data_IF_432303729424
#
_entry.id   IF_432303729424
#
_cell.length_a   1.000
_cell.length_b   1.000
_cell.length_c   1.000
_cell.angle_alpha   90.00
_cell.angle_beta   90.00
_cell.angle_gamma   90.00
#
_symmetry.space_group_name_H-M   'P 1'
#
loop_
_entity.id
_entity.type
_entity.pdbx_description
1 polymer ?
#
# COMPACT_ATOMS: atom_id res chain seq x y z
N UNK A 1 -15.89 -1.06 -14.68
CA UNK A 1 -14.77 -1.71 -14.34
C UNK A 1 -14.66 -3.25 -13.89
N UNK A 2 -13.62 -3.79 -13.88
CA UNK A 2 -13.66 -5.39 -13.71
C UNK A 2 -13.37 -5.95 -12.79
N UNK A 3 -13.36 -7.07 -11.84
CA UNK A 3 -12.60 -7.91 -10.61
C UNK A 3 -12.04 -8.98 -11.66
N UNK A 4 -10.88 -9.26 -11.47
CA UNK A 4 -10.20 -10.14 -12.45
C UNK A 4 -9.46 -10.99 -11.21
N UNK A 5 -9.15 -12.03 -11.30
CA UNK A 5 -7.49 -12.92 -10.39
C UNK A 5 -6.55 -12.77 -11.02
N UNK A 6 -5.32 -12.62 -10.35
CA UNK A 6 -3.77 -12.39 -11.25
C UNK A 6 -3.50 -13.46 -11.63
N UNK A 7 -4.08 -13.87 -13.13
CA UNK A 7 -3.27 -15.18 -13.55
C UNK A 7 -2.36 -15.10 -14.86
N UNK A 8 -2.09 -15.74 -15.35
CA UNK A 8 -0.95 -15.81 -16.71
C UNK A 8 -1.75 -14.52 -17.56
N UNK A 9 -2.72 -14.43 -18.14
CA UNK A 9 -3.20 -13.50 -18.95
C UNK A 9 -3.46 -12.25 -18.14
N UNK A 10 -3.91 -12.63 -16.98
CA UNK A 10 -3.91 -10.92 -16.55
C UNK A 10 -2.33 -10.20 -16.63
N UNK A 11 -1.84 -11.19 -16.28
CA UNK A 11 -0.12 -10.34 -16.20
C UNK A 11 0.45 -9.87 -17.47
N UNK A 12 -0.11 -10.83 -18.79
CA UNK A 12 0.40 -10.76 -19.71
C UNK A 12 -0.36 -9.11 -20.55
N UNK A 13 -1.38 -9.39 -20.10
CA UNK A 13 -2.64 -8.09 -20.38
C UNK A 13 -1.74 -6.25 -19.91
N UNK A 14 -1.30 -7.14 -18.38
CA UNK A 14 -0.48 -5.49 -17.89
C UNK A 14 0.90 -5.42 -18.29
N UNK A 15 1.59 -6.06 -18.86
CA UNK A 15 3.14 -5.81 -19.40
C UNK A 15 2.65 -5.31 -21.13
N UNK A 16 1.98 -5.75 -21.79
CA UNK A 16 1.12 -5.17 -23.14
C UNK A 16 0.49 -3.80 -22.72
N UNK A 17 0.04 -2.95 -21.55
CA UNK A 17 -0.67 -2.07 -20.92
C UNK A 17 0.57 -1.14 -20.64
N UNK A 18 2.13 -1.50 -20.42
CA UNK A 18 2.99 -1.31 -19.62
C UNK A 18 3.11 -1.00 -18.44
N UNK A 19 1.73 -1.19 -17.36
CA UNK A 19 1.43 -0.71 -16.18
C UNK A 19 2.09 -1.64 -15.71
N UNK A 20 2.45 -2.61 -15.50
CA UNK A 20 3.42 -3.78 -14.55
C UNK A 20 4.94 -2.92 -14.59
N UNK A 21 5.52 -2.39 -15.96
CA UNK A 21 6.94 -1.86 -16.06
C UNK A 21 6.85 -0.58 -15.15
N UNK A 22 5.86 -0.06 -15.03
CA UNK A 22 5.69 1.04 -13.59
C UNK A 22 5.74 0.82 -12.36
N UNK A 23 4.57 -0.35 -12.36
CA UNK A 23 4.03 -1.12 -11.21
C UNK A 23 4.15 -2.56 -11.06
N UNK A 24 5.56 -3.02 -10.81
CA UNK A 24 5.64 -4.45 -11.06
C UNK A 24 4.58 -5.44 -9.93
N UNK A 25 4.69 -4.79 -9.13
CA UNK A 25 3.73 -5.41 -7.43
C UNK A 25 2.00 -5.54 -8.28
N UNK A 26 1.93 -5.46 -8.72
CA UNK A 26 0.32 -5.76 -9.59
C UNK A 26 0.19 -7.57 -9.64
N UNK A 27 1.58 -7.70 -10.54
CA UNK A 27 1.79 -8.63 -10.79
C UNK A 27 2.01 -10.58 -9.89
N UNK A 28 1.88 -9.59 -8.53
CA UNK A 28 1.81 -10.59 -7.25
C UNK A 28 0.40 -10.37 -6.39
N UNK A 29 -0.57 -9.45 -6.94
CA UNK A 29 -1.92 -9.58 -6.00
C UNK A 29 -2.46 -10.18 -6.03
N UNK A 30 -3.34 -10.91 -5.52
CA UNK A 30 -4.32 -11.76 -5.41
C UNK A 30 -5.40 -11.61 -6.26
N UNK A 31 -5.98 -10.58 -6.74
CA UNK A 31 -6.71 -10.20 -7.95
C UNK A 31 -6.56 -8.37 -7.72
N UNK A 32 -7.40 -7.86 -9.15
CA UNK A 32 -7.40 -6.37 -9.33
C UNK A 32 -8.63 -6.38 -9.46
N UNK A 33 -9.08 -4.88 -9.33
CA UNK A 33 -10.28 -4.05 -10.30
C UNK A 33 -9.10 -3.92 -11.41
N UNK A 34 -9.77 -3.56 -12.55
CA UNK A 34 -9.41 -2.91 -13.88
C UNK A 34 -10.16 -2.31 -14.20
N UNK A 35 -9.93 -0.94 -15.09
CA UNK A 35 -10.39 -0.14 -15.89
C UNK A 35 -10.07 -0.13 -17.45
N UNK A 36 -10.29 -0.40 -18.50
CA UNK A 36 -10.30 -0.47 -19.68
C UNK A 36 -10.29 0.58 -20.47
N UNK A 37 -9.90 0.48 -21.72
CA UNK A 37 -10.12 2.01 -22.88
C UNK A 37 -9.41 1.13 -24.03
N UNK A 38 -10.07 1.02 -25.27
CA UNK A 38 -10.38 0.64 -26.31
C UNK A 38 -8.82 -0.90 -25.85
N UNK A 39 -9.82 -1.91 -25.41
CA UNK A 39 -9.82 -3.27 -25.06
C UNK A 39 -8.21 -3.54 -23.93
N UNK A 40 -7.23 -1.88 -23.84
CA UNK A 40 -6.14 -2.22 -22.97
C UNK A 40 -6.43 -1.75 -21.94
N UNK A 41 -5.80 -2.53 -20.36
CA UNK A 41 -5.96 -1.35 -19.22
C UNK A 41 -5.31 -0.42 -19.13
N UNK A 42 -6.27 0.72 -18.69
CA UNK A 42 -5.55 2.17 -18.64
C UNK A 42 -5.21 2.41 -17.39
N UNK A 43 -6.01 1.88 -15.88
CA UNK A 43 -5.44 1.67 -14.66
C UNK A 43 -6.36 0.10 -13.79
N UNK A 44 -5.30 -0.03 -12.73
CA UNK A 44 -5.22 -1.23 -11.63
C UNK A 44 -5.53 -0.47 -10.30
N UNK A 45 -6.54 -1.12 -9.69
CA UNK A 45 -5.74 -1.24 -8.22
C UNK A 45 -5.89 -2.95 -7.60
N UNK A 46 -5.08 -3.19 -6.83
CA UNK A 46 -4.83 -4.52 -6.01
C UNK A 46 -4.79 -4.89 -5.25
N UNK A 47 -5.08 -6.13 -4.04
CA UNK A 47 -4.53 -6.16 -3.14
C UNK A 47 -3.61 -7.60 -3.23
N UNK A 48 -2.09 -7.73 -2.80
CA UNK A 48 -1.07 -8.56 -2.49
C UNK A 48 -0.75 -8.56 -1.28
N UNK A 49 0.43 -9.60 -1.33
CA UNK A 49 1.27 -10.16 -0.20
C UNK A 49 0.91 -10.64 0.86
N UNK A 50 1.43 -11.16 1.89
CA UNK A 50 0.89 -11.44 2.91
C UNK A 50 0.02 -10.51 3.97
N UNK A 51 0.53 -9.41 3.91
CA UNK A 51 0.16 -7.92 4.63
C UNK A 51 -1.49 -7.04 3.65
N UNK A 52 -1.34 -7.97 2.77
CA UNK A 52 -2.91 -7.56 1.67
C UNK A 52 -2.48 -6.07 1.43
N UNK A 53 -0.96 -5.29 1.16
CA UNK A 53 -0.67 -4.40 0.38
C UNK A 53 -1.42 -4.15 -0.83
N UNK A 54 -2.26 -2.69 -0.67
CA UNK A 54 -2.92 -2.22 -1.74
C UNK A 54 -1.88 -1.39 -2.57
N UNK A 55 -2.57 -1.86 -4.02
CA UNK A 55 -1.61 -0.71 -4.97
C UNK A 55 -2.86 -0.18 -6.04
N UNK A 56 -1.78 1.08 -6.64
CA UNK A 56 -2.81 1.68 -7.42
C UNK A 56 -1.98 2.18 -8.70
N UNK A 57 -2.41 1.99 -9.92
CA UNK A 57 -2.04 2.92 -10.83
C UNK A 57 -3.22 2.97 -11.68
N UNK A 58 -3.39 4.37 -12.26
CA UNK A 58 -3.64 5.17 -13.23
C UNK A 58 -2.25 5.74 -15.03
N UNK A 59 -2.57 4.99 -15.83
CA UNK A 59 -1.76 5.83 -17.20
C UNK A 59 -1.83 7.37 -16.81
N UNK A 60 -1.15 8.08 -16.88
CA UNK A 60 -0.52 9.53 -16.79
C UNK A 60 -2.04 10.32 -17.61
N UNK A 61 -2.56 9.77 -19.44
CA UNK A 61 -3.20 10.37 -19.71
C UNK A 61 -5.01 9.83 -19.39
N UNK A 62 -4.65 8.82 -18.42
CA UNK A 62 -6.20 8.80 -17.73
C UNK A 62 -6.75 9.70 -16.29
N UNK A 63 -5.42 9.91 -15.82
CA UNK A 63 -5.19 10.60 -14.48
C UNK A 63 -6.10 12.01 -14.14
N UNK A 64 -6.46 12.38 -12.84
CA UNK A 64 -7.41 13.27 -12.73
C UNK A 64 -8.84 13.11 -13.47
N UNK A 65 -9.17 12.02 -13.64
CA UNK A 65 -10.22 11.91 -14.11
C UNK A 65 -11.62 11.36 -13.19
N UNK A 66 -10.72 11.42 -11.81
CA UNK A 66 -11.91 10.56 -10.75
C UNK A 66 -11.21 8.15 -10.93
N UNK A 67 -10.97 8.26 -11.80
CA UNK A 67 -10.66 6.97 -12.12
C UNK A 67 -9.76 6.44 -10.45
N UNK A 68 -8.55 6.89 -10.13
CA UNK A 68 -7.82 6.47 -9.10
C UNK A 68 -9.10 5.95 -7.37
N UNK A 69 -9.64 7.23 -6.98
CA UNK A 69 -10.68 6.95 -6.30
C UNK A 69 -12.09 5.54 -6.30
N UNK A 70 -12.27 5.84 -7.58
CA UNK A 70 -13.00 4.55 -7.97
C UNK A 70 -12.78 3.08 -8.06
N UNK A 71 -11.62 3.07 -8.62
CA UNK A 71 -10.42 1.68 -8.30
C UNK A 71 -9.98 1.31 -7.02
N UNK A 72 -9.87 2.37 -6.01
CA UNK A 72 -9.51 2.15 -4.67
C UNK A 72 -11.17 1.45 -3.78
N UNK A 73 -11.94 2.54 -4.17
CA UNK A 73 -13.22 2.06 -3.31
C UNK A 73 -13.83 0.74 -3.81
N UNK A 74 -13.72 0.17 -5.08
CA UNK A 74 -14.33 -1.35 -5.83
C UNK A 74 -13.11 -2.03 -5.26
N UNK A 75 -11.67 -1.79 -5.09
CA UNK A 75 -10.75 -3.10 -4.21
C UNK A 75 -11.53 -3.05 -3.11
N UNK A 76 -11.56 -2.11 -1.88
CA UNK A 76 -12.15 -1.91 -0.78
C UNK A 76 -13.14 -3.47 -0.88
N UNK A 77 -14.59 -2.79 -1.66
CA UNK A 77 -15.07 -3.90 -1.22
C UNK A 77 -14.97 -5.10 -1.85
N UNK A 78 -14.62 -5.48 -2.95
CA UNK A 78 -14.25 -6.69 -3.30
C UNK A 78 -13.52 -7.29 -1.69
N UNK A 79 -12.31 -6.86 -1.31
CA UNK A 79 -11.72 -7.20 -0.37
C UNK A 79 -12.57 -7.72 1.03
N UNK A 80 -13.45 -7.05 1.15
CA UNK A 80 -14.94 -7.34 1.94
C UNK A 80 -15.00 -8.38 1.37
N UNK A 81 -16.01 -8.33 0.49
CA UNK A 81 -16.62 -9.62 -0.50
C UNK A 81 -15.74 -10.90 -0.04
N UNK A 82 -14.68 -10.64 -0.29
CA UNK A 82 -13.34 -12.05 -0.24
C UNK A 82 -12.88 -12.65 1.23
N UNK A 83 -13.91 -11.74 2.22
CA UNK A 83 -13.45 -11.90 3.63
C UNK A 83 -12.15 -11.81 4.35
N UNK A 84 -11.34 -10.64 3.73
CA UNK A 84 -9.64 -9.95 3.69
C UNK A 84 -10.66 -9.57 5.28
N UNK A 85 -9.42 -9.96 6.35
CA UNK A 85 -9.62 -9.27 7.70
C UNK A 85 -9.46 -8.04 8.12
N UNK A 86 -8.32 -7.27 6.93
CA UNK A 86 -7.89 -5.77 7.03
C UNK A 86 -6.96 -5.51 5.24
N UNK A 87 -7.34 -4.35 5.21
CA UNK A 87 -5.75 -4.09 4.27
C UNK A 87 -4.97 -2.79 4.80
N UNK A 88 -3.84 -2.93 4.21
CA UNK A 88 -2.80 -1.81 4.21
C UNK A 88 -2.07 -1.00 2.85
N UNK A 89 -2.03 -0.30 3.44
CA UNK A 89 -1.34 1.01 2.34
C UNK A 89 -0.30 1.64 2.66
N UNK A 90 0.40 2.48 1.92
CA UNK A 90 1.59 3.62 2.35
C UNK A 90 0.98 4.73 1.26
N UNK A 91 1.49 6.07 2.32
CA UNK A 91 1.42 7.17 1.87
C UNK A 91 2.74 8.19 1.55
N UNK A 92 2.60 8.96 0.76
CA UNK A 92 3.98 10.20 0.98
C UNK A 92 2.87 11.06 2.38
N UNK A 93 3.05 11.33 3.61
CA UNK A 93 2.02 12.56 4.45
C UNK A 93 2.32 13.95 4.00
N UNK A 94 3.16 14.12 3.00
CA UNK A 94 3.30 15.50 2.27
C UNK A 94 2.95 15.90 0.87
N UNK A 95 1.94 14.46 0.51
CA UNK A 95 0.62 14.71 -1.04
C UNK A 95 -0.13 14.77 -0.30
N UNK A 96 -0.97 15.81 -0.01
CA UNK A 96 -2.14 16.56 0.31
C UNK A 96 -3.61 15.56 -0.44
N UNK A 97 -3.15 15.49 -1.53
CA UNK A 97 -3.91 14.80 -2.70
C UNK A 97 -4.37 13.33 -1.93
N UNK A 98 -3.28 12.92 -1.79
CA UNK A 98 -2.95 11.52 -1.42
C UNK A 98 -3.69 10.81 -0.12
N UNK A 99 -3.68 12.06 0.77
CA UNK A 99 -3.66 12.27 1.90
C UNK A 99 -5.28 12.36 2.27
N UNK A 100 -6.17 13.24 1.12
CA UNK A 100 -7.32 12.99 1.65
C UNK A 100 -8.18 11.85 0.70
N UNK A 101 -7.56 11.75 -0.23
CA UNK A 101 -8.06 10.19 -1.13
C UNK A 101 -8.07 9.45 0.27
N UNK A 102 -7.20 9.09 0.72
CA UNK A 102 -7.14 7.71 2.15
C UNK A 102 -8.04 7.93 3.14
N UNK A 103 -7.86 9.40 3.82
CA UNK A 103 -8.59 10.22 4.67
C UNK A 103 -10.44 9.36 4.03
N UNK A 104 -11.15 9.82 3.40
CA UNK A 104 -11.98 9.59 2.81
C UNK A 104 -12.41 8.18 2.56
N UNK A 105 -10.94 7.61 2.34
CA UNK A 105 -11.52 5.99 2.12
C UNK A 105 -11.13 4.83 3.31
N UNK A 106 -11.46 6.10 4.69
CA UNK A 106 -11.15 5.87 6.08
C UNK A 106 -9.75 5.09 6.60
N UNK A 107 -9.06 4.96 5.45
CA UNK A 107 -7.57 4.11 5.53
C UNK A 107 -7.09 5.15 6.68
N UNK A 108 -6.71 4.89 7.68
CA UNK A 108 -5.89 5.45 9.05
C UNK A 108 -4.84 5.31 9.21
N UNK A 109 -3.69 6.14 9.37
CA UNK A 109 -2.77 5.87 9.53
C UNK A 109 -2.05 5.14 11.06
N UNK A 110 -0.94 4.11 11.06
CA UNK A 110 -1.08 3.43 12.40
C UNK A 110 0.33 3.92 12.92
N UNK A 111 1.36 4.17 12.31
CA UNK A 111 2.50 4.30 12.51
C UNK A 111 3.27 5.46 11.34
N UNK A 112 4.48 5.96 11.20
CA UNK A 112 4.59 6.22 9.81
C UNK A 112 6.65 6.24 10.30
N UNK A 113 6.69 5.64 9.52
CA UNK A 113 8.27 5.32 9.04
C UNK A 113 8.83 6.70 8.58
N UNK A 114 10.32 6.91 9.02
CA UNK A 114 11.07 7.91 8.53
C UNK A 114 12.28 7.61 8.84
N UNK A 115 13.42 7.05 8.13
CA UNK A 115 14.89 6.12 8.13
C UNK A 115 15.91 6.82 7.60
N UNK A 116 15.48 7.74 6.35
CA UNK A 116 16.16 9.03 5.39
C UNK A 116 15.49 9.91 5.25
N UNK A 117 16.47 11.09 5.06
CA UNK A 117 15.92 12.41 4.44
C UNK A 117 15.32 12.39 3.39
N UNK A 118 14.05 13.46 3.23
CA UNK A 118 13.11 13.43 2.44
C UNK A 118 12.34 11.76 1.72
N UNK A 119 12.55 10.68 2.82
CA UNK A 119 11.55 9.35 3.21
C UNK A 119 10.91 9.53 3.80
N UNK A 120 9.55 10.12 3.72
CA UNK A 120 8.15 9.46 4.87
C UNK A 120 7.31 8.71 4.36
N UNK A 121 7.02 8.04 5.25
CA UNK A 121 5.53 6.80 5.11
C UNK A 121 5.16 7.04 5.89
N UNK A 122 3.61 7.35 5.85
CA UNK A 122 2.87 6.92 6.61
C UNK A 122 2.12 5.50 6.19
N UNK A 123 2.38 4.12 7.36
CA UNK A 123 1.71 3.40 7.23
C UNK A 123 0.13 3.22 7.68
N UNK A 124 -0.98 2.91 6.49
CA UNK A 124 -2.11 3.29 7.01
C UNK A 124 -2.78 1.65 6.77
N UNK A 125 -4.06 1.65 7.21
CA UNK A 125 -4.77 0.18 7.85
C UNK A 125 -6.14 0.82 7.95
N UNK A 126 -6.96 -0.06 6.85
CA UNK A 126 -8.18 -0.11 7.28
C UNK A 126 -8.67 -1.53 7.92
N UNK A 127 -9.31 -1.97 9.09
CA UNK A 127 -9.52 -3.18 9.14
C UNK A 127 -10.97 -3.36 9.01
N UNK A 128 -11.42 -4.70 8.23
CA UNK A 128 -13.14 -4.80 7.70
C UNK A 128 -13.35 -5.76 9.05
N UNK A 129 -12.98 -6.57 10.02
CA UNK A 129 -13.31 -7.32 11.43
C UNK A 129 -12.68 -7.30 12.75
N UNK A 130 -13.11 -8.01 13.73
CA UNK A 130 -11.88 -7.91 14.78
C UNK A 130 -10.72 -8.54 14.99
N UNK A 131 -10.61 -9.48 14.23
CA UNK A 131 -9.45 -10.35 13.60
C UNK A 131 -8.48 -9.24 13.15
N UNK A 132 -9.03 -8.12 11.92
CA UNK A 132 -8.22 -7.08 11.31
C UNK A 132 -7.84 -5.96 12.53
N UNK A 133 -8.80 -5.75 13.81
CA UNK A 133 -8.41 -4.69 14.51
C UNK A 133 -7.55 -5.23 15.51
N UNK A 134 -7.56 -6.48 15.97
CA UNK A 134 -6.51 -7.14 16.81
C UNK A 134 -5.16 -6.98 16.05
N UNK A 135 -4.90 -7.40 15.19
CA UNK A 135 -3.84 -6.64 13.80
C UNK A 135 -2.87 -5.77 13.85
N UNK A 136 -4.18 -4.68 13.84
CA UNK A 136 -4.25 -3.34 13.45
C UNK A 136 -3.42 -2.57 15.28
N UNK A 137 -4.16 -3.36 16.43
CA UNK A 137 -3.49 -3.12 17.55
C UNK A 137 -2.22 -3.84 17.88
N UNK A 138 -1.34 -4.68 17.44
CA UNK A 138 -0.58 -5.10 17.11
C UNK A 138 0.80 -4.28 16.60
N UNK A 139 0.48 -3.95 15.01
CA UNK A 139 1.23 -2.71 14.60
C UNK A 139 1.46 -1.86 15.33
N UNK A 140 0.27 -1.34 15.84
CA UNK A 140 0.64 0.49 16.29
C UNK A 140 1.62 0.20 17.26
N UNK A 141 2.05 -0.89 18.06
CA UNK A 141 3.21 -0.97 18.95
C UNK A 141 4.56 -0.43 18.04
N UNK A 142 4.66 -0.04 16.05
CA UNK A 142 5.48 0.02 15.71
C UNK A 142 5.15 2.08 15.88
N UNK A 143 4.47 2.10 16.26
CA UNK A 143 3.85 3.99 16.58
C UNK A 143 4.70 4.29 18.16
N UNK A 144 6.14 3.95 18.59
CA UNK A 144 6.76 3.87 19.60
C UNK A 144 8.12 4.13 19.35
N UNK A 145 8.89 4.39 19.74
CA UNK A 145 10.69 4.83 19.46
C UNK A 145 11.16 3.43 19.62
N UNK A 146 10.94 2.83 20.74
CA UNK A 146 11.13 1.23 20.47
C UNK A 146 10.72 0.27 19.50
N UNK A 147 9.82 0.31 19.27
CA UNK A 147 8.96 -0.03 17.94
C UNK A 147 9.59 -0.37 16.76
N UNK A 148 9.53 1.19 16.47
CA UNK A 148 10.29 2.00 15.15
C UNK A 148 11.73 1.62 15.06
N UNK A 149 12.77 1.50 15.79
CA UNK A 149 13.98 0.73 16.11
C UNK A 149 13.94 -0.29 15.57
N UNK A 150 13.15 -1.39 16.40
CA UNK A 150 12.87 -2.62 16.10
C UNK A 150 12.51 -2.65 14.52
N UNK A 151 11.39 -2.21 14.02
CA UNK A 151 10.76 -2.10 12.67
C UNK A 151 12.14 -1.86 11.94
N UNK A 152 12.64 -0.65 11.96
CA UNK A 152 14.24 -0.26 10.84
C UNK A 152 15.41 -1.30 11.32
N UNK A 153 15.47 -1.99 12.64
CA UNK A 153 16.57 -3.28 11.66
C UNK A 153 15.69 -4.60 11.33
N UNK A 154 14.83 -4.69 11.42
CA UNK A 154 14.07 -5.92 10.78
C UNK A 154 14.00 -5.14 9.05
N UNK A 155 13.89 -4.06 8.66
CA UNK A 155 14.46 -3.71 7.62
C UNK A 155 15.69 -3.93 7.16
N UNK A 156 16.45 -3.39 7.91
CA UNK A 156 17.45 -3.69 7.70
C UNK A 156 18.39 -4.90 7.20
N UNK A 157 17.60 -6.05 8.11
CA UNK A 157 18.06 -7.25 7.75
C UNK A 157 17.78 -8.14 6.78
N UNK A 158 15.89 -7.95 6.91
CA UNK A 158 15.56 -8.78 5.99
C UNK A 158 15.04 -7.79 5.09
N UNK A 159 15.86 -6.89 4.35
CA UNK A 159 15.00 -6.13 3.33
C UNK A 159 13.96 -6.67 2.10
N UNK A 160 15.19 -7.69 1.52
CA UNK A 160 14.47 -8.32 0.73
C UNK A 160 13.45 -9.23 0.83
N UNK A 161 12.92 -10.17 1.47
CA UNK A 161 11.62 -10.61 2.33
C UNK A 161 11.06 -9.73 2.56
N UNK A 162 11.35 -8.74 3.48
CA UNK A 162 9.96 -8.07 3.23
C UNK A 162 9.38 -7.50 2.37
N UNK A 163 10.52 -6.77 1.44
CA UNK A 163 9.83 -6.13 0.65
C UNK A 163 9.13 -6.80 -0.86
N UNK A 164 9.58 -8.18 -1.01
CA UNK A 164 9.75 -9.03 -2.31
C UNK A 164 8.17 -9.92 -1.24
N UNK A 165 8.51 -10.85 -0.09
CA UNK A 165 7.41 -11.57 0.20
C UNK A 165 6.16 -10.91 0.99
N UNK A 166 6.26 -10.35 1.68
CA UNK A 166 5.32 -9.26 2.68
C UNK A 166 4.31 -8.26 1.72
N UNK A 167 5.57 -7.23 1.24
CA UNK A 167 4.99 -6.14 0.95
C UNK A 167 4.68 -5.97 -0.53
N UNK A 168 5.41 -7.11 -1.47
CA UNK A 168 4.87 -7.44 -3.22
C UNK A 168 5.89 -5.83 -3.83
N UNK A 169 6.66 -5.20 -3.13
CA UNK A 169 7.51 -4.01 -3.71
C UNK A 169 8.82 -4.90 -4.30
N UNK A 170 9.47 -4.01 -4.78
CA UNK A 170 11.18 -4.12 -5.12
C UNK A 170 11.51 -3.47 -4.13
N UNK A 171 12.68 -4.15 -3.43
CA UNK A 171 13.14 -3.60 -2.45
C UNK A 171 13.88 -2.13 -3.02
N UNK A 172 14.53 -2.01 -4.17
CA UNK A 172 15.57 -1.12 -4.58
C UNK A 172 14.33 0.18 -4.64
N UNK A 173 13.43 0.13 -4.88
CA UNK A 173 12.57 1.60 -4.29
C UNK A 173 12.32 2.33 -3.12
N UNK A 174 13.20 1.82 -2.09
CA UNK A 174 13.59 1.98 -0.85
C UNK A 174 14.77 1.92 -0.59
N UNK A 175 15.22 3.68 0.14
CA UNK A 175 16.61 3.64 0.61
C UNK A 175 16.92 2.86 1.61
N UNK A 176 18.36 2.48 1.90
CA UNK A 176 19.12 2.03 2.96
C UNK A 176 18.72 2.62 4.11
N UNK A 177 18.00 1.78 5.60
CA UNK A 177 17.49 2.36 5.96
C UNK A 177 19.09 2.69 7.55
N UNK A 178 18.49 3.95 7.92
CA UNK A 178 19.33 4.56 8.50
C UNK A 178 18.99 4.81 10.12
N UNK A 179 18.85 3.71 11.34
CA UNK A 179 18.85 3.46 12.68
C UNK A 179 18.76 4.96 13.40
N UNK A 180 19.81 5.36 13.15
CA UNK A 180 20.02 6.37 13.99
C UNK A 180 19.57 7.83 13.53
N UNK A 181 19.18 8.07 12.61
CA UNK A 181 18.58 8.70 11.96
C UNK A 181 16.91 8.60 12.21
N UNK A 182 16.66 7.34 11.89
CA UNK A 182 15.20 6.96 12.13
C UNK A 182 14.78 7.36 13.23
N UNK A 183 15.52 7.05 14.52
CA UNK A 183 15.42 7.33 16.69
C UNK A 183 15.16 8.47 16.18
N UNK A 184 16.25 9.72 15.84
CA UNK A 184 16.45 10.94 16.14
C UNK A 184 15.37 11.43 15.53
N UNK A 185 14.69 11.07 14.35
CA UNK A 185 13.24 12.26 13.73
C UNK A 185 12.03 10.86 14.18
N UNK A 186 12.17 10.27 14.86
CA UNK A 186 11.01 9.92 14.97
C UNK A 186 9.75 10.48 15.37
N UNK A 187 8.45 9.95 14.81
CA UNK A 187 7.63 11.19 14.98
C UNK A 187 6.37 10.29 15.67
N UNK A 188 5.68 10.30 16.57
CA UNK A 188 4.70 9.60 16.87
C UNK A 188 2.86 10.01 16.26
N UNK A 189 2.64 9.34 15.87
CA UNK A 189 1.35 9.47 14.94
C UNK A 189 -0.27 9.49 16.11
N UNK A 190 -0.38 10.95 16.49
CA UNK A 190 -1.01 11.45 17.43
C UNK A 190 -2.43 11.39 17.12
N UNK A 191 -3.03 10.35 17.36
CA UNK A 191 -4.47 9.84 16.86
C UNK A 191 -5.49 10.87 17.55
N UNK A 192 -5.39 11.99 17.61
CA UNK A 192 -6.56 13.70 17.93
C UNK A 192 -7.84 13.31 17.04
N UNK A 193 -8.49 12.78 17.35
CA UNK A 193 -9.94 13.11 16.72
C UNK A 193 -10.32 12.30 15.49
N UNK A 194 -10.74 11.04 15.72
CA UNK A 194 -12.18 11.41 15.10
C UNK A 194 -13.27 11.07 16.22
#
# INVERSE_FOLDING_TARGET
MKIVNVDSKIKERLKESKLSDEMSNLLACDFLVIVEHNKKIIGASGIGGKFHVRTLIVQDKFRNKGLGILLLKAVIEEAKKRKYSFVIASRDPNNPTLVRVHDFLNLMPIFQVQYREKFTRDVLFLSFNKKGEVFRKLLSFFNTKIGTTVLIIFIKILKKILFNFLLTYSPDEFPEPDIRFAIKNFKKINRKHR
#
